data_IF_213155239013
#
_entry.id   IF_213155239013
#
_cell.length_a   1.000
_cell.length_b   1.000
_cell.length_c   1.000
_cell.angle_alpha   90.00
_cell.angle_beta   90.00
_cell.angle_gamma   90.00
#
_symmetry.space_group_name_H-M   'P 1'
#
loop_
_entity.id
_entity.type
_entity.pdbx_description
1 polymer ?
#
# COMPACT_ATOMS: atom_id res chain seq x y z
N UNK A 1 -19.59 -12.04 11.81
CA UNK A 1 -18.00 -12.28 12.36
C UNK A 1 -18.09 -12.52 14.39
N UNK A 2 -18.47 -13.83 14.22
CA UNK A 2 -18.33 -14.16 15.95
C UNK A 2 -17.16 -13.23 16.94
N UNK A 3 -16.86 -13.17 18.34
CA UNK A 3 -15.57 -12.39 18.93
C UNK A 3 -14.20 -13.41 18.48
N UNK A 4 -14.74 -14.68 18.50
CA UNK A 4 -13.91 -15.66 18.49
C UNK A 4 -13.21 -15.80 16.85
N UNK A 5 -13.93 -15.51 15.80
CA UNK A 5 -13.52 -16.03 14.65
C UNK A 5 -12.49 -14.46 14.14
N UNK A 6 -13.40 -13.63 14.45
CA UNK A 6 -12.44 -12.24 15.08
C UNK A 6 -10.61 -12.32 15.80
N UNK A 7 -10.61 -12.77 16.49
CA UNK A 7 -9.70 -12.44 17.27
C UNK A 7 -8.68 -14.08 16.50
N UNK A 8 -8.69 -15.01 15.53
CA UNK A 8 -8.48 -15.83 15.39
C UNK A 8 -7.64 -14.76 13.37
N UNK A 9 -8.56 -13.94 13.09
CA UNK A 9 -8.41 -13.34 11.68
C UNK A 9 -7.36 -12.25 12.33
N UNK A 10 -7.06 -11.39 13.29
CA UNK A 10 -6.26 -10.54 14.00
C UNK A 10 -5.24 -11.13 13.89
N UNK A 11 -5.31 -12.47 14.97
CA UNK A 11 -3.64 -13.17 15.21
C UNK A 11 -3.36 -13.67 13.95
N UNK A 12 -3.64 -13.96 13.00
CA UNK A 12 -3.48 -14.20 11.48
C UNK A 12 -2.94 -13.03 10.73
N UNK A 13 -3.17 -11.86 10.68
CA UNK A 13 -2.92 -10.88 10.16
C UNK A 13 -2.00 -10.04 10.84
N UNK A 14 -2.04 -9.93 12.03
CA UNK A 14 -0.54 -9.71 12.50
C UNK A 14 0.71 -10.62 12.61
N UNK A 15 0.55 -11.87 12.48
CA UNK A 15 1.68 -12.90 12.21
C UNK A 15 2.22 -13.07 10.47
N UNK A 16 1.18 -12.59 9.67
CA UNK A 16 1.60 -12.57 8.48
C UNK A 16 2.12 -11.55 8.02
N UNK A 17 2.01 -10.25 9.34
CA UNK A 17 2.54 -8.76 8.77
C UNK A 17 3.90 -8.97 9.65
N UNK A 18 4.20 -9.72 10.60
CA UNK A 18 5.46 -10.01 11.06
C UNK A 18 6.38 -10.88 9.97
N UNK A 19 5.85 -11.62 9.54
CA UNK A 19 6.75 -12.39 8.35
C UNK A 19 7.17 -11.59 7.27
N UNK A 20 6.06 -10.80 6.85
CA UNK A 20 6.47 -9.71 5.95
C UNK A 20 7.36 -9.03 6.27
N UNK A 21 7.48 -8.37 7.53
CA UNK A 21 8.09 -6.98 7.68
C UNK A 21 8.97 -7.39 8.47
N UNK A 22 9.02 -8.69 8.61
CA UNK A 22 11.11 -9.80 9.49
C UNK A 22 11.68 -10.03 8.53
N UNK A 23 12.92 -10.16 8.67
CA UNK A 23 13.71 -11.55 7.89
C UNK A 23 13.79 -12.81 9.11
N UNK A 24 13.20 -12.57 10.58
CA UNK A 24 13.21 -13.03 11.52
C UNK A 24 11.59 -13.94 11.11
N UNK A 25 11.92 -15.71 11.93
CA UNK A 25 10.55 -16.01 11.94
C UNK A 25 9.50 -15.59 12.71
N UNK A 26 8.36 -15.80 12.10
CA UNK A 26 7.42 -15.12 13.23
C UNK A 26 7.38 -15.91 14.58
N UNK A 27 7.73 -16.78 14.79
CA UNK A 27 8.13 -17.66 16.43
C UNK A 27 8.83 -17.06 16.98
N UNK A 28 10.05 -16.60 16.33
CA UNK A 28 11.17 -15.59 17.11
C UNK A 28 10.76 -13.79 17.44
N UNK A 29 10.13 -13.41 16.39
CA UNK A 29 9.95 -12.20 16.73
C UNK A 29 9.10 -12.27 18.23
N UNK A 30 7.65 -13.06 18.21
CA UNK A 30 6.83 -13.22 19.10
C UNK A 30 7.65 -13.75 20.35
N UNK A 31 8.77 -14.43 20.39
CA UNK A 31 9.58 -14.67 21.42
C UNK A 31 10.28 -13.42 22.25
N UNK A 32 10.92 -13.00 21.24
CA UNK A 32 11.36 -11.93 21.71
C UNK A 32 10.71 -10.74 22.48
N UNK A 33 9.36 -9.89 21.33
CA UNK A 33 8.76 -9.16 22.25
C UNK A 33 7.92 -9.89 23.53
N UNK A 34 7.67 -11.56 23.84
CA UNK A 34 6.72 -11.97 24.70
C UNK A 34 8.58 -11.74 26.11
N UNK A 35 9.86 -12.08 25.60
CA UNK A 35 10.64 -12.27 26.38
C UNK A 35 11.35 -10.60 26.95
N UNK A 36 10.74 -9.32 25.92
CA UNK A 36 11.16 -7.97 26.01
C UNK A 36 10.05 -7.79 27.41
N UNK A 37 9.00 -7.73 26.91
CA UNK A 37 7.69 -7.81 28.09
C UNK A 37 7.70 -8.13 28.92
N UNK A 38 8.42 -9.26 29.19
CA UNK A 38 8.73 -10.31 30.63
C UNK A 38 9.70 -9.46 31.73
N UNK A 39 10.74 -9.51 30.62
CA UNK A 39 11.84 -8.98 31.13
C UNK A 39 11.64 -7.31 31.84
N UNK A 40 11.30 -6.60 31.39
CA UNK A 40 11.10 -5.36 31.31
C UNK A 40 10.39 -5.19 32.32
N UNK A 41 9.26 -5.83 31.94
CA UNK A 41 8.42 -6.05 33.43
C UNK A 41 9.02 -6.29 34.60
N UNK A 42 9.76 -7.56 34.50
CA UNK A 42 10.10 -7.71 36.02
C UNK A 42 10.96 -6.62 36.47
N UNK A 43 11.68 -5.95 35.72
CA UNK A 43 12.55 -4.77 35.78
C UNK A 43 12.32 -3.86 36.10
N UNK A 44 11.32 -3.50 36.18
CA UNK A 44 10.41 -1.94 36.61
C UNK A 44 9.95 -2.67 37.98
N UNK A 45 9.07 -3.78 38.18
CA UNK A 45 8.93 -4.00 39.80
C UNK A 45 9.90 -4.23 40.37
N UNK A 46 10.92 -4.84 39.91
CA UNK A 46 12.88 -4.80 40.90
C UNK A 46 13.26 -3.38 40.99
N UNK A 47 12.49 -2.13 40.30
CA UNK A 47 13.42 -1.01 40.75
C UNK A 47 14.97 -1.00 39.78
N UNK A 48 14.93 -1.59 38.86
CA UNK A 48 16.49 -1.63 38.27
C UNK A 48 16.84 0.26 38.31
N UNK A 49 17.39 0.89 38.57
CA UNK A 49 17.70 2.15 38.36
C UNK A 49 18.30 2.87 36.79
N UNK A 50 18.79 1.97 36.72
CA UNK A 50 19.84 2.39 35.03
C UNK A 50 18.22 2.16 34.13
N UNK A 51 17.64 1.11 33.81
CA UNK A 51 16.88 0.86 33.39
C UNK A 51 15.84 2.00 32.65
N UNK A 52 15.28 2.80 31.37
CA UNK A 52 14.59 3.87 31.05
C UNK A 52 13.12 3.56 31.13
N UNK A 53 12.91 3.12 32.48
CA UNK A 53 11.42 2.98 33.03
C UNK A 53 10.54 3.74 32.01
N UNK A 54 10.79 4.98 32.13
CA UNK A 54 9.25 6.00 31.24
C UNK A 54 9.32 5.67 29.90
N UNK A 55 10.36 5.77 29.02
CA UNK A 55 10.48 5.22 27.75
C UNK A 55 9.76 3.65 27.49
N UNK A 56 9.74 2.68 28.24
CA UNK A 56 9.52 1.25 28.49
C UNK A 56 7.64 1.57 28.65
N UNK A 57 7.72 2.10 29.43
CA UNK A 57 6.38 2.23 29.98
C UNK A 57 5.36 2.81 28.59
N UNK A 58 5.95 3.91 28.40
CA UNK A 58 5.13 4.98 26.95
C UNK A 58 4.83 3.67 25.88
N UNK A 59 6.10 3.36 25.75
CA UNK A 59 5.87 2.53 24.12
C UNK A 59 4.94 1.07 24.23
N UNK A 60 5.31 0.38 25.45
CA UNK A 60 4.26 -0.58 26.22
C UNK A 60 2.66 -0.17 26.07
N UNK A 61 2.50 1.11 26.82
CA UNK A 61 1.03 1.39 27.02
C UNK A 61 0.21 1.52 25.26
N UNK A 62 1.19 2.57 24.59
CA UNK A 62 1.38 2.30 23.39
C UNK A 62 0.50 1.43 22.87
N UNK A 63 1.68 0.39 22.67
CA UNK A 63 1.19 -1.32 22.52
C UNK A 63 -0.01 -1.66 22.77
N UNK A 64 -0.35 -1.88 24.02
CA UNK A 64 -1.63 -2.04 24.40
C UNK A 64 -3.16 -1.56 24.61
N UNK A 65 -2.63 -0.19 24.44
CA UNK A 65 -4.10 0.89 23.92
C UNK A 65 -4.28 0.41 22.51
N UNK A 66 -3.19 0.22 21.85
CA UNK A 66 -3.50 0.03 20.40
C UNK A 66 -4.16 -1.31 19.80
N UNK A 67 -3.83 -2.18 20.77
CA UNK A 67 -4.09 -3.75 20.51
C UNK A 67 -5.52 -4.13 21.16
N UNK A 68 -6.09 -3.04 22.32
CA UNK A 68 -7.42 -2.49 22.65
C UNK A 68 -8.02 -2.27 21.62
N UNK A 69 -7.62 -1.18 21.04
CA UNK A 69 -8.39 -0.97 20.17
C UNK A 69 -8.58 -1.21 18.68
N UNK A 70 -7.44 -2.29 18.14
CA UNK A 70 -8.01 -3.15 16.94
C UNK A 70 -8.45 -4.49 17.49
N UNK A 71 -8.62 -4.90 18.84
CA UNK A 71 -9.65 -5.72 19.27
C UNK A 71 -11.02 -5.25 18.96
N UNK A 72 -11.27 -4.36 20.13
CA UNK A 72 -12.78 -3.64 19.51
C UNK A 72 -12.94 -3.23 18.02
N UNK A 73 -11.99 -2.83 17.10
CA UNK A 73 -12.71 -2.24 15.78
C UNK A 73 -13.42 -2.99 14.76
N UNK A 74 -14.41 -2.60 14.66
CA UNK A 74 -15.89 -3.21 14.04
C UNK A 74 -15.63 -3.97 12.89
N UNK A 75 -14.93 -3.35 11.92
CA UNK A 75 -14.56 -3.80 10.58
C UNK A 75 -13.44 -4.74 10.51
N UNK A 76 -13.00 -5.57 9.25
CA UNK A 76 -12.16 -6.22 9.21
C UNK A 76 -10.72 -5.63 8.92
N UNK A 77 -9.80 -5.11 9.78
CA UNK A 77 -8.85 -4.68 9.79
C UNK A 77 -7.66 -5.01 8.32
N UNK A 78 -7.21 -3.68 7.67
CA UNK A 78 -6.63 -3.83 6.81
C UNK A 78 -4.99 -3.96 7.07
N UNK A 79 -4.35 -4.31 6.83
CA UNK A 79 -2.93 -4.10 7.19
C UNK A 79 -2.25 -3.18 7.28
N UNK A 80 -2.71 -1.89 6.50
CA UNK A 80 -1.66 -1.22 6.54
C UNK A 80 -2.49 -0.22 8.21
N UNK A 81 -3.26 -0.57 9.04
CA UNK A 81 -3.98 -0.02 10.25
C UNK A 81 -2.45 -0.45 11.22
N UNK A 82 -2.25 -1.62 10.98
CA UNK A 82 -1.24 -2.16 12.08
C UNK A 82 0.19 -1.77 11.79
N UNK A 83 0.55 -1.34 11.00
CA UNK A 83 1.79 -0.80 10.75
C UNK A 83 2.30 0.30 11.60
N UNK A 84 1.46 1.40 12.16
CA UNK A 84 1.81 2.34 13.12
C UNK A 84 2.26 1.71 14.54
N UNK A 85 2.23 0.34 14.67
CA UNK A 85 2.43 -0.65 15.80
C UNK A 85 4.50 -0.41 15.33
N UNK A 86 4.74 -0.94 14.54
CA UNK A 86 6.01 -1.19 14.30
C UNK A 86 6.97 0.12 15.23
N UNK A 87 6.49 1.24 15.36
CA UNK A 87 7.52 2.28 16.11
C UNK A 87 7.25 1.92 17.43
N UNK A 88 6.48 1.35 18.46
CA UNK A 88 6.72 1.35 19.64
C UNK A 88 7.05 -0.12 20.01
N UNK A 89 7.27 -0.88 19.18
CA UNK A 89 7.42 -2.40 18.98
C UNK A 89 9.20 -2.42 18.94
N UNK A 90 9.47 -1.70 17.90
CA UNK A 90 10.65 -1.20 17.83
C UNK A 90 11.43 -0.33 18.99
N UNK A 91 10.81 0.32 19.96
CA UNK A 91 11.48 1.17 20.61
C UNK A 91 11.16 0.28 21.93
N UNK A 92 10.56 -0.96 21.90
CA UNK A 92 10.66 -1.91 23.31
C UNK A 92 11.60 -2.84 22.85
N UNK A 93 11.71 -3.11 21.78
CA UNK A 93 13.16 -4.20 21.78
C UNK A 93 14.48 -3.53 21.88
N UNK A 94 14.79 -2.11 21.46
CA UNK A 94 15.70 -1.32 21.30
C UNK A 94 15.99 -0.89 22.68
N UNK A 95 15.33 -0.28 23.64
CA UNK A 95 15.09 -0.65 24.98
C UNK A 95 16.24 -1.36 25.80
N UNK A 96 15.09 -2.64 25.13
CA UNK A 96 16.08 -4.06 26.04
C UNK A 96 17.26 -4.32 25.65
N UNK A 97 17.54 -4.13 24.04
CA UNK A 97 18.86 -4.80 23.54
C UNK A 97 20.14 -3.00 24.50
N UNK A 98 19.45 -2.32 24.24
CA UNK A 98 20.57 -1.01 24.74
C UNK A 98 21.06 -1.60 26.12
N UNK A 99 19.83 -1.94 26.93
CA UNK A 99 19.91 -2.47 28.58
C UNK A 99 20.88 -3.83 28.93
N UNK A 100 20.85 -4.69 28.26
CA UNK A 100 21.33 -5.65 27.78
C UNK A 100 22.80 -5.32 27.80
N UNK A 101 23.16 -5.03 26.36
CA UNK A 101 24.67 -4.02 26.33
C UNK A 101 25.47 -3.38 27.62
N UNK A 102 24.78 -2.99 28.63
CA UNK A 102 25.37 -2.28 30.28
C UNK A 102 25.54 -3.32 30.72
N UNK A 103 24.75 -4.37 30.77
CA UNK A 103 24.89 -5.77 31.50
C UNK A 103 27.04 -6.09 31.62
N UNK A 104 27.46 -6.26 32.75
CA UNK A 104 28.71 -6.25 32.85
C UNK A 104 29.07 -7.63 32.23
N UNK A 105 28.51 -8.74 32.26
CA UNK A 105 28.53 -10.04 32.18
C UNK A 105 28.99 -9.88 30.04
N UNK A 106 30.21 -10.05 29.96
CA UNK A 106 31.10 -9.90 28.74
C UNK A 106 29.91 -11.08 27.47
N UNK A 107 29.62 -12.19 28.03
CA UNK A 107 28.57 -13.31 27.15
C UNK A 107 27.36 -12.64 26.81
N UNK A 108 26.81 -11.88 27.41
CA UNK A 108 25.24 -11.28 27.48
C UNK A 108 25.65 -9.80 26.59
N UNK A 109 26.16 -9.08 26.58
CA UNK A 109 27.16 -8.22 26.01
C UNK A 109 27.36 -8.69 24.63
N UNK A 110 28.03 -9.75 24.11
CA UNK A 110 28.16 -9.95 23.04
C UNK A 110 27.15 -10.98 22.11
N UNK A 111 26.38 -11.12 22.81
CA UNK A 111 24.84 -12.12 22.62
C UNK A 111 24.61 -10.71 21.62
N UNK A 112 24.32 -9.37 22.94
CA UNK A 112 23.31 -8.47 22.36
C UNK A 112 24.16 -7.52 20.92
N UNK A 113 25.31 -7.60 20.94
CA UNK A 113 25.96 -6.85 19.70
C UNK A 113 25.25 -7.62 18.61
N UNK A 114 25.50 -9.60 18.75
CA UNK A 114 25.26 -10.35 17.70
C UNK A 114 24.32 -9.84 17.30
N UNK A 115 22.95 -9.97 18.00
CA UNK A 115 21.85 -9.67 17.47
C UNK A 115 21.20 -8.22 16.85
N UNK A 116 22.14 -7.01 17.01
CA UNK A 116 22.23 -6.25 16.40
C UNK A 116 22.76 -6.19 15.21
N UNK A 117 24.05 -6.58 15.30
CA UNK A 117 25.05 -6.71 13.78
C UNK A 117 23.75 -7.98 13.28
N UNK A 118 22.94 -9.21 13.43
CA UNK A 118 22.54 -9.82 12.57
C UNK A 118 21.39 -8.93 11.83
N UNK A 119 20.17 -8.35 12.90
CA UNK A 119 19.68 -7.66 12.34
C UNK A 119 19.74 -6.44 10.98
N UNK A 120 21.28 -5.58 11.57
CA UNK A 120 21.80 -4.44 10.55
C UNK A 120 21.82 -5.66 8.99
N UNK A 121 22.32 -6.76 9.32
CA UNK A 121 22.96 -7.06 8.18
C UNK A 121 22.20 -8.46 7.48
N UNK A 122 20.83 -8.14 7.99
CA UNK A 122 19.54 -9.38 7.44
C UNK A 122 18.89 -7.78 6.31
N UNK A 123 18.45 -6.71 7.42
CA UNK A 123 17.82 -5.52 7.14
C UNK A 123 18.06 -5.47 5.48
N UNK A 124 19.99 -4.96 5.74
CA UNK A 124 20.74 -4.13 4.57
C UNK A 124 20.61 -5.27 3.47
N UNK A 125 20.38 -6.86 3.26
CA UNK A 125 20.86 -7.69 2.47
C UNK A 125 19.70 -7.56 1.87
N UNK A 126 18.27 -7.68 2.22
CA UNK A 126 16.82 -7.15 2.16
C UNK A 126 16.28 -5.92 1.15
N UNK A 127 16.98 -5.48 1.90
CA UNK A 127 17.05 -3.83 0.61
C UNK A 127 18.17 -3.72 -0.27
N UNK A 128 19.29 -4.49 0.11
CA UNK A 128 20.00 -4.45 -1.68
C UNK A 128 19.34 -5.55 -2.14
N UNK A 129 18.66 -6.78 -2.29
CA UNK A 129 18.50 -8.02 -2.81
C UNK A 129 16.83 -6.86 -3.43
N UNK A 130 15.89 -6.05 -2.72
CA UNK A 130 14.87 -5.12 -3.46
C UNK A 130 15.77 -4.39 -4.16
N UNK A 131 17.04 -3.64 -4.34
CA UNK A 131 17.66 -2.91 -5.02
C UNK A 131 17.93 -3.62 -6.34
N UNK A 132 18.29 -4.87 -6.05
CA UNK A 132 19.20 -5.09 -7.12
C UNK A 132 17.49 -6.10 -8.02
N UNK A 133 16.61 -6.40 -7.34
CA UNK A 133 15.19 -6.71 -7.95
C UNK A 133 14.45 -5.60 -8.36
N UNK A 134 15.23 -4.19 -8.85
CA UNK A 134 14.30 -3.11 -9.17
C UNK A 134 14.00 -3.50 -10.66
N UNK A 135 13.40 -4.53 -11.17
CA UNK A 135 13.01 -4.97 -12.58
C UNK A 135 12.06 -4.09 -12.69
N UNK A 136 11.91 -3.35 -13.83
CA UNK A 136 10.94 -2.32 -14.52
C UNK A 136 9.83 -2.71 -14.64
N UNK A 137 9.40 -4.17 -14.82
CA UNK A 137 8.37 -4.96 -14.85
C UNK A 137 7.74 -5.46 -13.91
N UNK A 138 6.92 -5.23 -13.04
CA UNK A 138 6.21 -6.05 -12.22
C UNK A 138 4.93 -6.53 -12.62
N UNK A 139 4.52 -8.00 -11.78
CA UNK A 139 3.21 -8.21 -11.71
C UNK A 139 2.42 -7.58 -10.93
N UNK A 140 2.57 -6.51 -10.76
CA UNK A 140 1.98 -5.52 -9.30
C UNK A 140 1.75 -4.56 -10.79
N UNK A 141 0.04 -4.38 -10.58
CA UNK A 141 -0.92 -3.74 -11.42
C UNK A 141 -0.43 -2.19 -11.14
N UNK A 142 -0.14 -1.91 -9.63
CA UNK A 142 -0.22 -0.40 -8.96
C UNK A 142 1.39 0.07 -9.23
N UNK A 143 2.40 -0.74 -9.88
CA UNK A 143 3.73 -0.54 -10.23
C UNK A 143 3.76 0.67 -10.52
N UNK A 144 4.09 1.81 -10.91
CA UNK A 144 4.54 3.26 -11.43
C UNK A 144 4.48 2.90 -12.93
N UNK A 145 5.87 2.30 -13.29
CA UNK A 145 6.23 1.83 -14.86
C UNK A 145 5.34 1.59 -15.32
N UNK A 146 4.58 0.47 -14.80
CA UNK A 146 3.18 -0.40 -15.49
C UNK A 146 2.50 0.63 -15.53
N UNK A 147 1.70 1.82 -14.74
CA UNK A 147 0.80 2.65 -15.15
C UNK A 147 1.41 3.33 -16.03
N UNK A 148 2.47 4.11 -16.43
CA UNK A 148 2.81 4.71 -16.91
C UNK A 148 3.07 4.40 -18.45
N UNK A 149 3.28 3.06 -18.75
CA UNK A 149 3.30 2.44 -20.03
C UNK A 149 1.70 2.52 -20.44
N UNK A 150 0.34 2.47 -19.81
CA UNK A 150 -0.64 2.45 -19.84
C UNK A 150 -1.03 3.71 -20.30
N UNK A 151 -0.69 5.02 -19.24
CA UNK A 151 -1.22 6.02 -20.08
C UNK A 151 -0.52 6.37 -20.98
N UNK A 152 0.64 5.94 -21.83
CA UNK A 152 1.16 6.54 -22.59
C UNK A 152 0.56 5.64 -23.88
N UNK A 153 0.12 4.44 -23.57
CA UNK A 153 -1.00 4.00 -24.89
C UNK A 153 -1.93 4.91 -25.09
N UNK A 154 -2.56 5.45 -23.70
CA UNK A 154 -3.93 5.95 -23.96
C UNK A 154 -3.63 7.20 -24.82
N UNK A 155 -2.66 8.03 -24.51
CA UNK A 155 -2.15 8.94 -25.45
C UNK A 155 -1.84 8.78 -26.83
N UNK A 156 -1.24 7.95 -26.90
CA UNK A 156 -0.61 7.43 -28.38
C UNK A 156 -2.26 6.94 -29.12
N UNK A 157 -3.23 6.70 -28.50
CA UNK A 157 -4.65 6.23 -29.25
C UNK A 157 -5.07 7.54 -29.21
N UNK A 158 -4.99 8.35 -28.76
CA UNK A 158 -5.55 9.56 -28.66
C UNK A 158 -5.35 10.35 -29.49
N UNK A 159 -4.29 10.26 -30.11
CA UNK A 159 -3.36 11.16 -30.98
C UNK A 159 -3.83 12.17 -30.82
N UNK A 160 -3.59 13.13 -29.56
CA UNK A 160 -3.60 14.77 -30.00
C UNK A 160 -4.85 15.17 -29.33
N UNK A 161 -5.97 14.36 -29.13
CA UNK A 161 -7.36 14.68 -29.11
C UNK A 161 -7.61 14.81 -27.69
N UNK A 162 -9.21 15.03 -27.15
CA UNK A 162 -9.85 15.37 -26.39
C UNK A 162 -10.17 13.62 -26.04
N UNK A 163 -10.08 13.43 -24.67
CA UNK A 163 -10.66 12.20 -24.13
C UNK A 163 -11.35 11.95 -23.02
N UNK A 164 -11.88 10.81 -22.56
CA UNK A 164 -12.01 10.75 -21.08
C UNK A 164 -11.69 8.85 -20.54
N UNK A 165 -10.83 9.10 -19.56
CA UNK A 165 -10.25 7.77 -19.14
C UNK A 165 -10.93 7.31 -17.63
N UNK A 166 -11.96 6.30 -17.59
CA UNK A 166 -12.15 5.31 -16.34
C UNK A 166 -11.36 4.62 -15.90
N UNK A 167 -11.07 4.46 -14.68
CA UNK A 167 -10.02 3.78 -14.01
C UNK A 167 -10.72 2.04 -12.95
N UNK A 168 -10.91 1.17 -13.49
CA UNK A 168 -10.95 0.09 -12.79
C UNK A 168 -9.83 -0.15 -11.97
N UNK A 169 -9.79 0.27 -10.27
CA UNK A 169 -8.60 -0.18 -10.15
C UNK A 169 -9.07 -0.80 -8.34
N UNK A 170 -8.54 -1.79 -7.53
CA UNK A 170 -8.80 -2.26 -6.16
C UNK A 170 -9.42 -1.85 -5.29
N UNK A 171 -8.76 -0.38 -5.26
CA UNK A 171 -8.72 0.86 -4.24
C UNK A 171 -9.73 1.33 -5.17
N UNK A 172 -10.94 1.48 -4.30
CA UNK A 172 -12.20 2.21 -4.55
C UNK A 172 -11.58 3.91 -5.25
N UNK A 173 -10.46 4.23 -4.85
CA UNK A 173 -9.83 5.42 -4.92
C UNK A 173 -8.63 5.28 -6.18
N UNK A 174 -9.01 6.18 -7.65
CA UNK A 174 -8.36 5.84 -8.84
C UNK A 174 -7.34 7.19 -8.55
N UNK A 175 -7.56 8.25 -7.26
CA UNK A 175 -6.04 8.97 -6.84
C UNK A 175 -5.03 8.99 -7.66
N UNK A 176 -4.47 7.67 -7.84
CA UNK A 176 -3.21 7.18 -8.63
C UNK A 176 -3.59 7.67 -10.03
N UNK A 177 -4.43 7.67 -10.63
CA UNK A 177 -4.14 7.79 -12.04
C UNK A 177 -4.66 9.24 -12.46
N UNK A 178 -5.57 9.72 -11.57
CA UNK A 178 -5.54 11.24 -11.27
C UNK A 178 -4.22 11.97 -11.22
N UNK A 179 -3.65 11.87 -10.47
CA UNK A 179 -2.18 12.13 -10.21
C UNK A 179 -1.09 11.99 -11.41
N UNK A 180 -1.60 10.70 -11.75
CA UNK A 180 -0.34 10.42 -12.99
C UNK A 180 -0.78 11.19 -14.46
N UNK A 181 -2.25 11.34 -14.70
CA UNK A 181 -2.78 12.12 -15.58
C UNK A 181 -2.24 13.77 -15.40
N UNK A 182 -2.51 14.14 -14.61
CA UNK A 182 -2.07 15.61 -14.20
C UNK A 182 -0.53 15.50 -14.28
N UNK A 183 0.26 15.07 -13.46
CA UNK A 183 1.48 15.24 -13.39
C UNK A 183 2.38 14.80 -14.99
N UNK A 184 2.53 13.50 -14.94
CA UNK A 184 3.10 13.01 -16.31
C UNK A 184 2.19 13.27 -17.79
N UNK A 185 1.00 13.52 -17.34
CA UNK A 185 0.60 13.64 -19.10
C UNK A 185 0.60 14.67 -18.96
N UNK A 186 0.58 15.67 -18.45
CA UNK A 186 0.68 17.30 -18.21
C UNK A 186 2.02 17.82 -19.09
N UNK A 187 2.73 17.13 -18.20
CA UNK A 187 4.39 17.08 -18.98
C UNK A 187 4.97 16.27 -19.86
N UNK A 188 4.44 15.40 -20.46
CA UNK A 188 5.31 14.51 -21.38
C UNK A 188 4.11 14.78 -22.43
N UNK A 189 2.77 15.06 -22.35
CA UNK A 189 2.14 15.51 -23.93
C UNK A 189 1.36 16.49 -23.69
N UNK A 190 1.62 17.64 -22.83
CA UNK A 190 1.41 18.45 -22.78
C UNK A 190 -0.21 18.85 -22.78
N UNK A 191 -0.84 18.53 -22.54
CA UNK A 191 -2.58 18.27 -22.44
C UNK A 191 -3.22 17.26 -20.96
N UNK A 192 -4.18 17.56 -20.30
CA UNK A 192 -4.95 16.68 -19.89
C UNK A 192 -6.41 15.95 -20.82
N UNK A 193 -6.50 14.95 -20.31
CA UNK A 193 -7.63 14.09 -20.46
C UNK A 193 -9.22 15.35 -20.05
N UNK A 194 -10.30 15.45 -20.58
CA UNK A 194 -11.47 16.32 -20.06
C UNK A 194 -11.89 15.27 -19.10
N UNK A 195 -11.89 14.40 -18.82
CA UNK A 195 -12.01 13.88 -17.33
C UNK A 195 -10.96 12.29 -16.79
N UNK A 196 -10.58 12.40 -15.47
CA UNK A 196 -10.52 11.00 -15.19
C UNK A 196 -11.06 10.72 -13.79
N UNK A 197 -11.60 9.75 -14.19
CA UNK A 197 -12.73 9.23 -12.86
C UNK A 197 -12.79 7.35 -12.71
N UNK A 198 -13.37 6.86 -11.19
CA UNK A 198 -13.56 5.64 -11.92
C UNK A 198 -14.63 5.48 -12.31
N UNK A 199 -15.97 6.21 -12.50
CA UNK A 199 -16.72 6.14 -13.01
C UNK A 199 -17.59 7.38 -13.79
N UNK A 200 -18.24 6.79 -14.88
CA UNK A 200 -18.70 8.74 -15.29
C UNK A 200 -19.92 9.44 -13.99
N UNK A 201 -19.84 10.62 -14.14
CA UNK A 201 -20.64 11.11 -13.10
C UNK A 201 -20.96 10.92 -11.58
N UNK A 202 -19.38 10.63 -11.70
CA UNK A 202 -19.16 10.70 -9.99
C UNK A 202 -18.78 11.92 -9.41
N UNK A 203 -19.56 12.13 -8.02
CA UNK A 203 -18.78 13.16 -7.43
C UNK A 203 -17.08 13.67 -7.12
N UNK A 204 -16.78 14.22 -7.38
CA UNK A 204 -15.46 15.29 -7.08
C UNK A 204 -14.56 14.74 -5.84
N UNK A 205 -13.98 14.17 -5.61
CA UNK A 205 -13.77 13.93 -4.69
C UNK A 205 -11.95 14.80 -4.00
N UNK A 206 -11.19 15.17 -5.18
CA UNK A 206 -9.93 15.80 -5.35
C UNK A 206 -10.35 17.05 -5.44
N UNK A 207 -9.50 17.75 -3.94
CA UNK A 207 -9.56 19.63 -4.01
C UNK A 207 -8.84 20.10 -4.99
N UNK A 208 -9.22 21.20 -5.11
CA UNK A 208 -8.64 22.20 -6.32
C UNK A 208 -8.75 21.54 -7.50
N UNK A 209 -9.66 20.68 -7.96
CA UNK A 209 -9.69 20.10 -9.57
C UNK A 209 -9.25 21.12 -10.29
N UNK A 210 -9.92 22.61 -10.20
CA UNK A 210 -9.98 23.65 -11.04
C UNK A 210 -8.55 24.25 -11.05
N UNK A 211 -8.04 24.31 -10.34
CA UNK A 211 -6.44 24.69 -10.36
C UNK A 211 -5.59 23.50 -11.13
N UNK A 212 -5.72 22.33 -11.05
CA UNK A 212 -4.77 21.57 -10.66
C UNK A 212 -4.98 21.03 -12.65
N UNK A 213 -6.15 21.13 -13.33
CA UNK A 213 -6.92 20.74 -14.20
C UNK A 213 -6.92 21.71 -15.42
N UNK A 214 -5.82 22.46 -15.65
CA UNK A 214 -6.00 23.55 -16.62
C UNK A 214 -5.90 23.82 -18.05
N UNK A 215 -5.44 22.12 -18.29
CA UNK A 215 -4.78 21.81 -19.70
C UNK A 215 -5.75 21.00 -20.27
N UNK A 216 -7.20 21.47 -19.93
CA UNK A 216 -8.07 19.82 -20.31
C UNK A 216 -8.38 20.44 -21.92
N UNK A 217 -8.69 19.41 -23.09
CA UNK A 217 -9.27 19.49 -23.86
C UNK A 217 -10.95 18.91 -24.36
N UNK A 218 -11.61 20.30 -24.91
CA UNK A 218 -13.12 20.01 -25.07
C UNK A 218 -13.55 18.78 -25.02
N UNK A 219 -14.20 18.10 -25.03
CA UNK A 219 -14.86 17.30 -25.34
C UNK A 219 -15.98 17.14 -26.54
N UNK A 220 -16.00 16.07 -27.05
CA UNK A 220 -16.73 16.03 -28.50
C UNK A 220 -17.12 14.88 -28.43
N UNK A 221 -18.62 14.29 -29.38
CA UNK A 221 -18.84 13.19 -29.77
C UNK A 221 -17.90 12.13 -30.57
N UNK A 222 -17.04 13.42 -30.84
CA UNK A 222 -16.20 12.24 -32.01
C UNK A 222 -15.00 11.86 -30.65
N UNK A 223 -14.89 12.49 -29.85
CA UNK A 223 -13.50 12.13 -28.15
C UNK A 223 -13.53 10.91 -28.12
N UNK A 224 -12.46 10.18 -27.77
CA UNK A 224 -12.29 8.84 -27.45
C UNK A 224 -12.83 8.65 -25.82
N UNK A 225 -13.07 7.38 -25.43
CA UNK A 225 -13.37 6.85 -23.82
C UNK A 225 -12.37 5.98 -23.96
N UNK A 226 -11.65 5.97 -23.04
CA UNK A 226 -10.72 4.74 -22.40
C UNK A 226 -11.15 4.35 -21.15
N UNK A 227 -10.92 2.60 -20.69
CA UNK A 227 -10.83 2.46 -19.68
C UNK A 227 -9.26 1.71 -19.07
N UNK A 228 -9.09 1.95 -18.14
CA UNK A 228 -8.12 1.15 -17.76
C UNK A 228 -8.05 0.32 -16.48
N UNK A 229 -7.80 -1.63 -16.41
CA UNK A 229 -8.45 -2.49 -15.79
C UNK A 229 -7.41 -3.17 -15.28
N UNK A 230 -6.71 -2.80 -13.59
CA UNK A 230 -5.94 -3.74 -12.87
C UNK A 230 -6.24 -4.70 -12.49
N UNK A 231 -7.31 -5.35 -12.48
CA UNK A 231 -8.15 -7.09 -11.98
C UNK A 231 -9.42 -6.93 -12.41
N UNK A 232 -9.72 -7.66 -13.96
CA UNK A 232 -11.05 -7.96 -14.30
C UNK A 232 -11.58 -9.05 -13.58
N UNK A 233 -10.70 -9.93 -12.36
CA UNK A 233 -11.25 -10.91 -11.94
C UNK A 233 -11.77 -10.70 -10.72
N UNK A 234 -11.55 -9.42 -10.05
CA UNK A 234 -12.36 -8.97 -8.88
C UNK A 234 -14.19 -9.10 -9.29
N UNK A 235 -14.91 -9.24 -8.45
CA UNK A 235 -16.46 -9.68 -8.08
C UNK A 235 -17.17 -8.15 -8.41
N UNK A 236 -16.55 -7.32 -8.21
CA UNK A 236 -16.82 -5.94 -8.52
C UNK A 236 -16.67 -5.75 -10.07
N UNK A 237 -16.18 -5.91 -10.63
CA UNK A 237 -15.25 -5.68 -12.51
C UNK A 237 -17.12 -5.94 -13.35
N UNK A 238 -17.80 -7.08 -13.31
CA UNK A 238 -19.02 -7.08 -13.96
C UNK A 238 -20.13 -5.83 -13.59
N UNK A 239 -20.15 -5.36 -12.34
CA UNK A 239 -20.88 -3.82 -12.16
C UNK A 239 -19.88 -2.80 -12.23
N UNK A 240 -19.21 -2.48 -12.65
CA UNK A 240 -18.35 -1.25 -13.51
C UNK A 240 -18.39 -1.78 -14.35
N UNK A 241 -18.09 -2.54 -15.06
CA UNK A 241 -18.22 -2.78 -16.61
C UNK A 241 -19.47 -2.41 -17.38
N UNK A 242 -20.52 -2.67 -16.61
CA UNK A 242 -21.87 -2.78 -16.99
C UNK A 242 -22.32 -1.08 -17.03
N UNK A 243 -21.29 -0.57 -16.70
CA UNK A 243 -21.86 0.80 -16.93
C UNK A 243 -21.37 1.43 -18.28
N UNK A 244 -20.61 0.40 -19.31
CA UNK A 244 -19.84 1.11 -20.29
C UNK A 244 -20.83 0.24 -21.53
N UNK A 245 -21.58 -0.86 -21.20
CA UNK A 245 -22.67 -1.49 -22.73
C UNK A 245 -22.93 -0.63 -23.37
N UNK A 246 -23.12 0.37 -23.87
CA UNK A 246 -23.86 1.52 -24.70
C UNK A 246 -22.50 1.79 -25.53
N UNK A 247 -21.50 1.60 -24.98
CA UNK A 247 -20.06 1.55 -25.87
C UNK A 247 -19.65 0.39 -26.56
N UNK A 248 -18.96 0.84 -27.55
CA UNK A 248 -18.30 -0.69 -28.34
C UNK A 248 -16.73 -0.72 -28.08
N UNK A 249 -16.19 -1.51 -28.23
CA UNK A 249 -15.00 -1.81 -28.25
C UNK A 249 -14.03 -1.40 -29.31
N UNK A 250 -13.18 -0.19 -29.93
CA UNK A 250 -12.64 -0.01 -30.81
C UNK A 250 -11.38 -0.92 -30.56
N UNK A 251 -10.49 -0.46 -29.51
CA UNK A 251 -9.27 -1.43 -29.20
C UNK A 251 -9.32 -2.16 -28.06
N UNK A 252 -8.23 -2.82 -28.12
CA UNK A 252 -7.90 -3.54 -26.89
C UNK A 252 -6.67 -3.87 -26.49
N UNK A 253 -6.02 -3.68 -25.20
CA UNK A 253 -4.90 -3.86 -25.47
C UNK A 253 -4.61 -4.75 -24.13
N UNK A 254 -3.49 -5.75 -24.15
CA UNK A 254 -3.62 -6.44 -23.08
C UNK A 254 -1.85 -6.32 -22.22
N UNK A 255 -1.69 -6.15 -21.67
CA UNK A 255 0.22 -5.79 -21.13
C UNK A 255 0.67 -6.81 -20.78
N UNK A 256 2.06 -6.91 -20.45
CA UNK A 256 2.89 -7.77 -20.19
C UNK A 256 2.74 -7.99 -18.70
N UNK A 257 2.40 -7.56 -17.97
CA UNK A 257 1.94 -7.24 -16.53
C UNK A 257 0.45 -6.97 -16.69
N UNK A 258 -0.23 -7.12 -15.00
CA UNK A 258 -1.85 -7.44 -15.16
C UNK A 258 -2.66 -6.06 -15.41
N UNK A 259 -2.57 -5.17 -16.27
CA UNK A 259 -3.30 -4.12 -16.96
C UNK A 259 -3.71 -4.30 -18.33
N UNK A 260 -4.88 -3.83 -18.21
CA UNK A 260 -5.54 -3.73 -19.95
C UNK A 260 -5.80 -2.38 -20.17
N UNK A 261 -6.27 -2.07 -20.99
CA UNK A 261 -6.61 -0.80 -21.58
C UNK A 261 -7.37 -0.71 -22.64
N UNK A 262 -8.60 -0.61 -23.05
CA UNK A 262 -9.51 -0.48 -23.44
C UNK A 262 -9.91 0.99 -24.27
N UNK A 263 -10.08 0.97 -25.61
CA UNK A 263 -10.24 2.61 -26.70
C UNK A 263 -12.20 1.99 -26.65
N UNK A 264 -12.50 2.59 -26.59
CA UNK A 264 -14.64 3.14 -26.27
C UNK A 264 -14.85 4.09 -27.48
N UNK A 265 -15.61 3.53 -28.20
CA UNK A 265 -16.40 4.69 -29.04
C UNK A 265 -18.11 4.28 -28.57
N UNK A 266 -18.55 5.49 -29.37
CA UNK A 266 -20.18 5.57 -29.51
C UNK A 266 -20.42 3.68 -31.08
N UNK A 267 -21.18 2.98 -30.01
CA UNK A 267 -21.58 2.22 -31.24
C UNK A 267 -22.77 2.44 -32.11
N UNK A 268 -21.60 2.79 -33.44
CA UNK A 268 -22.89 2.82 -34.67
C UNK A 268 -23.78 1.39 -35.20
N UNK A 269 -24.57 2.42 -34.61
CA UNK A 269 -26.15 1.05 -34.93
C UNK A 269 -26.49 1.12 -36.57
N UNK A 270 -25.94 0.10 -36.99
CA UNK A 270 -25.94 -0.26 -38.29
C UNK A 270 -27.69 0.13 -38.34
N UNK A 271 -27.72 0.88 -39.44
CA UNK A 271 -28.70 1.66 -40.37
C UNK A 271 -29.03 0.36 -41.05
#
# INVERSE_FOLDING_TARGET
MTPLERLTERQSELTMRIIQLSHLHPTEIKTILLVSIVIGGLMIIKGIKKFPKQHYLVSLSFTLLSLLFYLIYPQKLKYWYILGLSVPLILLVSIFLSWLLEIKNKGIRVLAYLIVFLHVYFGLSAQLEYLKNLNPISDDPSNLRNQLETIDWVYMEAKGGAFKVYSFVPSIYDHNYHYLFWWYGTKTYGYQPSEVAYLPDQPEYIQDEGVLWNKTKTFTDQSSIFLIIENKSSERFPGWNGQFVKLCPEKEITFPFPLTAVKLNTCTSNK
#
